data_IF_692586969317
#
_entry.id   IF_692586969317
#
_cell.length_a   1.000
_cell.length_b   1.000
_cell.length_c   1.000
_cell.angle_alpha   90.00
_cell.angle_beta   90.00
_cell.angle_gamma   90.00
#
_symmetry.space_group_name_H-M   'P 1'
#
loop_
_entity.id
_entity.type
_entity.pdbx_description
1 polymer ?
#
# COMPACT_ATOMS: atom_id res chain seq x y z
N UNK A 1 25.92 -45.96 13.75
CA UNK A 1 24.47 -46.42 14.74
C UNK A 1 24.53 -44.80 15.29
N UNK A 2 23.06 -44.78 15.54
CA UNK A 2 22.10 -43.19 15.30
C UNK A 2 22.54 -42.33 16.77
N UNK A 3 22.65 -41.53 16.94
CA UNK A 3 22.15 -40.77 18.03
C UNK A 3 20.81 -39.25 17.71
N UNK A 4 19.82 -39.68 17.75
CA UNK A 4 18.44 -38.92 17.59
C UNK A 4 18.49 -38.14 18.61
N UNK A 5 18.27 -36.76 18.55
CA UNK A 5 18.08 -35.46 20.15
C UNK A 5 16.88 -35.14 19.29
N UNK A 6 15.92 -35.68 20.43
CA UNK A 6 14.53 -35.33 20.55
C UNK A 6 14.70 -33.79 21.48
N UNK A 7 14.18 -32.50 20.86
CA UNK A 7 13.71 -31.48 21.55
C UNK A 7 12.60 -30.90 21.68
N UNK A 8 11.72 -30.52 22.82
CA UNK A 8 10.47 -30.45 22.73
C UNK A 8 9.73 -29.52 22.51
N UNK A 9 8.25 -28.90 22.21
CA UNK A 9 7.86 -28.16 22.25
C UNK A 9 7.38 -27.35 22.79
N UNK A 10 7.53 -26.43 23.26
CA UNK A 10 6.79 -25.72 24.14
C UNK A 10 5.87 -24.28 23.74
N UNK A 11 4.58 -24.61 23.37
CA UNK A 11 3.69 -23.58 23.53
C UNK A 11 4.15 -22.53 24.49
N UNK A 12 3.59 -21.13 24.35
CA UNK A 12 3.11 -20.14 25.20
C UNK A 12 1.88 -19.51 24.14
N UNK A 13 0.86 -19.22 25.54
CA UNK A 13 -0.10 -18.58 25.15
C UNK A 13 -0.68 -17.62 24.79
N UNK A 14 -1.51 -17.04 24.00
CA UNK A 14 -2.35 -15.65 23.59
C UNK A 14 -2.60 -15.21 24.54
N UNK A 15 -2.69 -14.16 24.77
CA UNK A 15 -3.48 -13.18 25.77
C UNK A 15 -3.63 -11.96 24.56
N UNK A 16 -5.10 -11.89 24.40
CA UNK A 16 -5.42 -10.68 23.70
C UNK A 16 -6.35 -9.88 24.90
N UNK A 17 -6.03 -8.74 25.24
CA UNK A 17 -6.61 -8.13 25.84
C UNK A 17 -6.93 -6.57 24.69
N UNK A 18 -8.14 -6.78 24.47
CA UNK A 18 -9.03 -5.44 23.71
C UNK A 18 -10.09 -5.03 24.96
N UNK A 19 -9.61 -4.05 25.29
CA UNK A 19 -10.30 -2.69 25.69
C UNK A 19 -10.03 -1.52 24.64
N UNK A 20 -11.41 -1.05 24.20
CA UNK A 20 -11.49 -0.22 23.47
C UNK A 20 -13.07 0.69 23.95
N UNK A 21 -13.19 2.23 24.47
CA UNK A 21 -14.30 2.66 24.91
C UNK A 21 -13.98 4.17 23.93
N UNK A 22 -14.90 4.72 23.38
CA UNK A 22 -14.73 5.92 22.31
C UNK A 22 -15.94 6.75 23.52
N UNK A 23 -15.80 7.73 23.03
CA UNK A 23 -16.82 8.75 23.85
C UNK A 23 -16.46 9.65 22.82
N UNK A 24 -16.96 10.10 21.45
CA UNK A 24 -16.98 11.40 20.54
C UNK A 24 -18.08 12.40 20.94
N UNK A 25 -17.41 13.75 21.28
CA UNK A 25 -18.30 14.65 21.41
C UNK A 25 -17.55 15.94 20.75
N UNK A 26 -17.57 16.27 19.46
CA UNK A 26 -17.15 17.45 18.68
C UNK A 26 -18.54 18.59 18.41
N UNK A 27 -18.62 19.45 19.07
CA UNK A 27 -19.74 20.23 19.43
C UNK A 27 -19.19 21.35 17.90
N UNK A 28 -20.40 20.71 17.16
CA UNK A 28 -20.80 21.88 15.78
C UNK A 28 -21.35 23.42 16.48
N UNK A 29 -20.94 24.35 16.05
CA UNK A 29 -20.87 25.55 16.12
C UNK A 29 -20.11 26.54 15.19
N UNK A 30 -20.27 26.92 14.44
CA UNK A 30 -20.12 28.55 13.51
C UNK A 30 -21.01 28.88 12.83
N UNK A 31 -22.01 29.31 13.41
CA UNK A 31 -22.63 30.15 12.01
C UNK A 31 -21.86 31.04 11.39
N UNK A 32 -22.19 31.63 10.17
CA UNK A 32 -22.34 33.01 9.38
C UNK A 32 -22.05 33.26 7.93
N UNK A 33 -23.15 33.54 7.52
CA UNK A 33 -23.36 34.86 6.57
C UNK A 33 -21.96 35.32 6.02
N UNK A 34 -22.28 35.01 4.24
CA UNK A 34 -22.62 36.27 3.52
C UNK A 34 -22.86 35.77 2.62
N UNK A 35 -23.51 36.02 1.49
CA UNK A 35 -23.47 36.08 -0.13
C UNK A 35 -23.02 37.45 -0.60
N UNK A 36 -21.67 37.34 -1.26
CA UNK A 36 -21.92 38.50 -2.45
C UNK A 36 -20.31 38.68 -3.04
N UNK A 37 -20.06 38.22 -4.47
CA UNK A 37 -20.02 39.00 -5.42
C UNK A 37 -18.27 39.53 -6.10
N UNK A 38 -18.05 39.78 -7.18
CA UNK A 38 -17.20 40.27 -7.58
C UNK A 38 -16.09 39.44 -8.03
N UNK A 39 -15.19 39.28 -9.31
CA UNK A 39 -14.30 39.35 -10.23
C UNK A 39 -12.88 39.91 -9.43
N UNK A 40 -11.93 39.18 -9.30
CA UNK A 40 -11.01 40.34 -9.15
C UNK A 40 -9.68 39.20 -10.07
N UNK A 41 -8.50 39.65 -11.13
CA UNK A 41 -7.41 38.86 -11.10
C UNK A 41 -6.27 39.15 -9.76
N UNK A 42 -5.49 38.17 -10.11
CA UNK A 42 -4.11 38.46 -9.56
C UNK A 42 -3.55 36.98 -9.51
N UNK A 43 -2.85 36.69 -10.89
CA UNK A 43 -1.19 36.80 -10.68
C UNK A 43 -0.86 35.83 -9.75
N UNK A 44 -0.22 34.75 -10.10
CA UNK A 44 1.03 34.01 -10.20
C UNK A 44 1.31 33.45 -8.48
N UNK A 45 0.76 32.47 -8.13
CA UNK A 45 2.09 31.42 -7.34
C UNK A 45 1.59 30.25 -8.09
N UNK A 46 2.49 29.49 -8.43
CA UNK A 46 2.90 28.11 -8.73
C UNK A 46 2.90 27.03 -7.34
N UNK A 47 1.28 27.08 -6.82
CA UNK A 47 1.19 25.66 -6.30
C UNK A 47 1.40 24.39 -7.00
N UNK A 48 2.68 24.08 -6.52
CA UNK A 48 3.15 22.62 -6.77
C UNK A 48 2.11 21.59 -5.45
N UNK A 49 0.69 21.95 -5.80
CA UNK A 49 0.15 20.72 -5.58
C UNK A 49 0.04 20.26 -6.54
N UNK A 50 1.38 18.94 -5.47
CA UNK A 50 1.09 17.36 -5.92
C UNK A 50 0.05 16.95 -5.91
N UNK A 51 -0.89 17.04 -6.59
CA UNK A 51 -1.97 16.08 -7.04
C UNK A 51 -2.35 15.00 -6.73
N UNK A 52 -2.71 14.38 -5.80
CA UNK A 52 -2.53 13.05 -5.14
C UNK A 52 -3.59 12.88 -6.07
N UNK A 53 -3.33 11.42 -6.84
CA UNK A 53 -4.04 10.98 -7.62
C UNK A 53 -5.39 10.60 -7.11
N UNK A 54 -6.31 11.71 -7.48
CA UNK A 54 -7.46 11.61 -7.48
C UNK A 54 -7.82 9.93 -7.77
N UNK A 55 -8.18 8.93 -6.77
CA UNK A 55 -7.91 7.33 -7.10
C UNK A 55 -9.55 7.15 -7.43
N UNK A 56 -10.24 8.29 -8.59
CA UNK A 56 -11.67 8.13 -8.36
C UNK A 56 -11.49 6.71 -9.50
N UNK A 57 -12.03 5.41 -9.10
CA UNK A 57 -12.33 4.13 -9.74
C UNK A 57 -11.46 3.92 -11.20
N UNK A 58 -10.52 3.29 -10.70
CA UNK A 58 -9.43 3.12 -12.09
C UNK A 58 -9.46 1.95 -12.01
N UNK A 59 -9.68 1.75 -13.70
CA UNK A 59 -9.86 0.01 -13.78
C UNK A 59 -9.09 -0.94 -12.69
N UNK A 60 -9.48 -2.16 -12.76
CA UNK A 60 -8.67 -3.12 -12.17
C UNK A 60 -7.05 -3.76 -13.04
N UNK A 61 -8.25 -3.61 -14.15
CA UNK A 61 -6.48 -3.96 -14.69
C UNK A 61 -5.41 -2.97 -15.26
N UNK A 62 -5.79 -1.50 -14.79
CA UNK A 62 -4.98 -0.30 -14.72
C UNK A 62 -3.82 0.04 -13.65
N UNK A 63 -5.01 -0.20 -12.32
CA UNK A 63 -4.31 -0.77 -11.15
C UNK A 63 -3.14 -2.41 -11.22
N UNK A 64 -3.40 -2.82 -11.30
CA UNK A 64 -2.60 -3.91 -11.92
C UNK A 64 -1.09 -3.80 -12.56
N UNK A 65 -1.62 -3.10 -14.07
CA UNK A 65 -0.36 -2.64 -14.55
C UNK A 65 0.40 -1.64 -14.16
N UNK A 66 -0.17 -1.01 -13.48
CA UNK A 66 0.45 0.57 -12.49
C UNK A 66 1.15 0.15 -11.67
N UNK A 67 0.92 -0.79 -10.77
CA UNK A 67 1.89 -1.97 -9.96
C UNK A 67 2.84 -2.33 -10.52
N UNK A 68 2.83 -3.56 -11.35
CA UNK A 68 4.04 -4.00 -12.11
C UNK A 68 4.98 -2.94 -12.52
N UNK A 69 4.33 -2.01 -13.35
CA UNK A 69 5.32 -1.33 -13.80
C UNK A 69 6.46 -0.27 -12.77
N UNK A 70 5.27 -0.04 -11.80
CA UNK A 70 6.00 0.52 -10.26
C UNK A 70 6.90 -0.12 -9.92
N UNK A 71 6.88 -1.36 -10.04
CA UNK A 71 7.78 -1.82 -8.98
C UNK A 71 9.21 -2.02 -10.12
N UNK A 72 8.94 -1.63 -11.41
CA UNK A 72 10.15 -1.93 -12.93
C UNK A 72 10.78 -0.37 -12.02
N UNK A 73 10.16 0.92 -11.93
CA UNK A 73 10.71 1.48 -11.67
C UNK A 73 11.46 2.20 -10.26
N UNK A 74 10.89 1.17 -9.38
CA UNK A 74 11.57 1.26 -7.80
C UNK A 74 13.11 0.62 -8.64
N UNK A 75 12.83 -0.70 -9.12
CA UNK A 75 14.18 -0.85 -9.18
C UNK A 75 15.35 -0.26 -9.74
N UNK A 76 14.80 0.72 -11.12
CA UNK A 76 15.16 1.31 -11.53
C UNK A 76 16.23 2.17 -10.38
N UNK A 77 14.84 3.35 -9.89
CA UNK A 77 15.72 4.16 -8.70
C UNK A 77 16.69 3.61 -7.85
N UNK A 78 16.72 2.52 -7.44
CA UNK A 78 17.48 2.05 -6.49
C UNK A 78 18.95 1.64 -7.18
N UNK A 79 18.86 1.20 -8.44
CA UNK A 79 19.96 1.10 -9.06
C UNK A 79 20.30 2.62 -9.27
N UNK A 80 20.08 3.37 -8.94
CA UNK A 80 20.57 4.93 -9.18
C UNK A 80 21.39 5.46 -8.20
N UNK A 81 20.87 4.55 -7.12
CA UNK A 81 21.10 5.27 -5.47
C UNK A 81 19.98 6.25 -4.97
N UNK A 82 18.70 6.59 -5.84
CA UNK A 82 17.51 6.85 -5.71
C UNK A 82 16.28 6.28 -4.45
N UNK A 83 16.44 6.22 -3.70
CA UNK A 83 16.34 5.67 -2.38
C UNK A 83 14.49 6.37 -1.91
N UNK A 84 14.56 7.74 -1.64
CA UNK A 84 13.50 9.13 -1.65
C UNK A 84 12.73 8.45 -2.61
N UNK A 85 12.84 8.69 -4.29
CA UNK A 85 12.11 8.60 -5.15
C UNK A 85 11.34 7.03 -4.82
N UNK A 86 12.34 5.88 -4.92
CA UNK A 86 11.46 4.26 -4.79
C UNK A 86 11.03 4.64 -3.59
N UNK A 87 10.95 4.93 -2.28
CA UNK A 87 9.94 5.29 -1.02
C UNK A 87 8.99 6.08 -1.39
N UNK A 88 8.54 7.13 -2.40
CA UNK A 88 7.67 7.49 -2.58
C UNK A 88 6.75 6.77 -3.34
N UNK A 89 7.51 5.76 -4.29
CA UNK A 89 6.53 5.63 -5.18
C UNK A 89 6.00 4.16 -4.57
N UNK A 90 6.81 3.26 -3.95
CA UNK A 90 6.24 2.25 -3.30
C UNK A 90 4.98 2.76 -2.27
N UNK A 91 5.14 3.93 -1.66
CA UNK A 91 4.02 5.10 -0.89
C UNK A 91 2.44 4.21 -1.67
N UNK A 92 2.83 5.90 -2.80
CA UNK A 92 1.59 5.77 -3.71
C UNK A 92 1.08 4.38 -4.21
N UNK A 93 1.75 3.34 -5.11
CA UNK A 93 1.50 1.67 -4.84
C UNK A 93 0.60 1.31 -4.18
N UNK A 94 1.28 1.48 -3.04
CA UNK A 94 0.70 0.77 -1.69
C UNK A 94 -0.60 1.08 -1.13
N UNK A 95 -1.11 2.64 -1.55
CA UNK A 95 -2.05 3.36 -1.47
C UNK A 95 -3.00 2.47 -2.74
N UNK A 96 -3.04 2.68 -3.72
CA UNK A 96 -3.27 2.37 -4.82
C UNK A 96 -4.10 0.47 -4.58
N UNK A 97 -3.11 -0.17 -4.15
CA UNK A 97 -2.98 -1.43 -3.91
C UNK A 97 -4.47 -1.67 -2.54
N UNK A 98 -4.46 -0.86 -1.56
CA UNK A 98 -5.30 -0.31 -0.82
C UNK A 98 -6.68 -0.30 -1.10
N UNK A 99 -6.52 0.45 -2.23
CA UNK A 99 -7.53 1.66 -2.75
C UNK A 99 -8.79 0.30 -3.91
N UNK A 100 -7.84 0.12 -4.83
CA UNK A 100 -8.22 -0.92 -5.54
C UNK A 100 -8.54 -2.22 -5.93
N UNK A 101 -7.37 -2.98 -5.18
CA UNK A 101 -7.28 -4.31 -5.30
C UNK A 101 -7.33 -4.99 -4.16
N UNK A 102 -6.70 -4.63 -2.85
CA UNK A 102 -7.19 -5.28 -1.76
C UNK A 102 -8.63 -5.50 -1.41
N UNK A 103 -9.17 -4.72 -1.61
CA UNK A 103 -10.71 -4.94 -1.21
C UNK A 103 -11.54 -5.89 -2.44
N UNK A 104 -11.34 -6.06 -3.57
CA UNK A 104 -11.94 -7.25 -4.44
C UNK A 104 -11.22 -8.65 -4.08
N UNK A 105 -10.04 -8.50 -3.79
CA UNK A 105 -9.28 -9.37 -3.35
C UNK A 105 -9.60 -10.12 -2.13
N UNK A 106 -10.11 -9.17 -0.87
CA UNK A 106 -10.46 -9.37 0.58
C UNK A 106 -11.68 -10.06 0.06
N UNK A 107 -12.74 -9.59 -0.78
CA UNK A 107 -14.28 -10.41 -0.76
C UNK A 107 -14.30 -11.87 -1.77
N UNK A 108 -12.79 -12.25 -2.30
CA UNK A 108 -12.75 -12.97 -3.30
C UNK A 108 -12.40 -14.36 -2.55
N UNK A 109 -10.99 -14.38 -1.46
CA UNK A 109 -10.38 -14.96 -1.11
C UNK A 109 -9.72 -14.88 1.02
N UNK A 110 -10.70 -13.90 1.39
CA UNK A 110 -10.91 -13.61 2.85
C UNK A 110 -9.97 -12.53 3.13
N UNK A 111 -10.41 -12.26 3.99
CA UNK A 111 -8.94 -10.83 4.72
C UNK A 111 -7.05 -11.43 4.86
N UNK A 112 -7.88 -13.01 6.23
CA UNK A 112 -6.25 -13.85 6.16
C UNK A 112 -4.95 -13.76 4.86
N UNK A 113 -5.65 -13.91 3.40
CA UNK A 113 -5.31 -14.11 2.16
C UNK A 113 -4.65 -13.06 1.67
N UNK A 114 -5.51 -11.68 1.63
CA UNK A 114 -5.54 -10.52 1.45
C UNK A 114 -4.68 -9.74 1.95
N UNK A 115 -4.44 -9.65 3.55
CA UNK A 115 -3.06 -9.80 4.20
C UNK A 115 -1.82 -10.00 4.30
N UNK A 116 -1.49 -11.58 4.22
CA UNK A 116 -0.62 -12.01 4.07
C UNK A 116 -0.05 -11.27 2.58
N UNK A 117 -1.02 -11.08 1.50
CA UNK A 117 0.04 -10.23 -0.17
C UNK A 117 0.06 -8.74 0.62
N UNK A 118 -0.72 -7.94 1.54
CA UNK A 118 -0.36 -6.82 1.82
C UNK A 118 0.57 -6.86 2.87
N UNK A 119 0.95 -7.32 3.69
CA UNK A 119 2.07 -7.62 4.47
C UNK A 119 3.31 -7.30 3.74
N UNK A 120 3.30 -8.23 2.13
CA UNK A 120 4.20 -8.05 1.33
C UNK A 120 5.05 -6.30 0.67
N UNK A 121 3.63 -6.01 0.81
CA UNK A 121 4.23 -4.27 0.41
C UNK A 121 4.70 -3.07 1.69
N UNK A 122 3.98 -3.53 3.31
CA UNK A 122 5.09 -3.21 4.30
C UNK A 122 6.46 -3.32 4.64
N UNK A 123 6.33 -4.98 4.57
CA UNK A 123 8.08 -5.72 4.08
C UNK A 123 8.76 -4.97 3.03
N UNK A 124 8.21 -4.13 1.75
CA UNK A 124 9.23 -3.62 0.66
C UNK A 124 9.44 -2.24 1.06
N UNK A 125 8.41 -1.26 2.17
CA UNK A 125 8.34 -0.05 2.12
C UNK A 125 9.90 -0.16 3.15
N UNK A 126 9.32 -0.99 4.43
CA UNK A 126 10.60 -0.92 5.36
C UNK A 126 12.04 -1.38 4.54
N UNK A 127 11.97 -2.29 3.81
CA UNK A 127 13.37 -2.62 3.29
C UNK A 127 13.83 -1.48 2.51
N UNK A 128 12.83 -0.99 1.78
CA UNK A 128 13.70 0.46 0.95
C UNK A 128 13.95 1.42 1.71
N UNK A 129 13.22 2.08 2.99
CA UNK A 129 13.37 2.40 3.88
C UNK A 129 14.48 2.62 5.03
N UNK A 130 15.32 1.12 4.69
CA UNK A 130 16.48 0.38 5.41
C UNK A 130 17.75 0.33 4.48
N UNK A 131 17.36 0.76 3.28
CA UNK A 131 18.35 0.57 1.89
C UNK A 131 18.67 -0.63 1.88
N UNK A 132 17.90 -1.92 2.63
CA UNK A 132 18.24 -3.60 1.80
C UNK A 132 18.02 -4.25 0.82
N UNK A 133 19.15 -3.31 -0.19
CA UNK A 133 18.99 -4.15 -1.55
C UNK A 133 18.74 -5.21 -2.06
N UNK A 134 19.39 -6.49 -1.01
CA UNK A 134 18.99 -7.48 -1.26
C UNK A 134 17.54 -8.23 -1.34
N UNK A 135 17.29 -7.41 -0.03
CA UNK A 135 15.56 -7.90 0.65
C UNK A 135 14.62 -7.06 -0.56
N UNK A 136 15.03 -6.03 -0.95
CA UNK A 136 13.96 -5.58 -1.59
C UNK A 136 14.01 -5.94 -3.49
N UNK A 137 15.19 -7.12 -3.54
CA UNK A 137 15.24 -7.47 -4.74
C UNK A 137 14.07 -8.58 -4.97
N UNK A 138 14.15 -9.29 -3.40
CA UNK A 138 13.69 -10.44 -2.96
C UNK A 138 11.62 -10.28 -3.52
N UNK A 139 11.63 -8.84 -2.31
CA UNK A 139 9.85 -8.82 -2.24
C UNK A 139 9.74 -8.00 -3.48
N UNK A 140 10.73 -7.39 -4.55
CA UNK A 140 9.71 -6.80 -5.83
C UNK A 140 9.40 -8.41 -6.59
N UNK A 141 10.26 -9.15 -6.66
CA UNK A 141 9.93 -10.55 -7.38
C UNK A 141 8.40 -10.96 -6.19
N UNK A 142 8.48 -11.06 -4.94
CA UNK A 142 7.61 -11.95 -4.02
C UNK A 142 5.92 -11.00 -4.43
N UNK A 143 6.26 -9.57 -4.36
CA UNK A 143 5.52 -8.74 -4.74
C UNK A 143 4.33 -9.34 -6.38
N UNK A 144 5.44 -9.21 -7.43
CA UNK A 144 4.97 -9.34 -8.67
C UNK A 144 4.57 -10.94 -8.69
N UNK A 145 4.32 -11.79 -8.28
CA UNK A 145 4.25 -13.43 -7.92
C UNK A 145 2.90 -13.01 -7.46
N UNK A 146 2.80 -11.86 -6.41
CA UNK A 146 1.87 -12.01 -5.57
C UNK A 146 0.38 -11.37 -6.29
N UNK A 147 1.07 -10.12 -7.24
CA UNK A 147 0.00 -9.15 -8.29
C UNK A 147 -0.59 -9.99 -9.25
N UNK A 148 0.13 -11.14 -9.90
CA UNK A 148 -0.15 -12.22 -11.48
C UNK A 148 -0.74 -13.64 -10.64
N UNK A 149 -0.89 -14.05 -9.70
CA UNK A 149 -1.87 -14.74 -9.13
C UNK A 149 -2.94 -14.03 -8.56
N UNK A 150 -3.13 -13.09 -7.78
CA UNK A 150 -4.17 -11.93 -7.55
C UNK A 150 -4.86 -11.67 -9.22
N UNK A 151 -4.16 -11.17 -9.46
CA UNK A 151 -4.96 -10.97 -11.04
C UNK A 151 -5.69 -11.92 -11.73
N UNK A 152 -5.13 -13.39 -11.62
CA UNK A 152 -5.99 -14.38 -12.18
C UNK A 152 -7.11 -14.52 -11.24
N UNK A 153 -6.90 -14.73 -9.80
CA UNK A 153 -7.99 -14.85 -8.86
C UNK A 153 -9.61 -14.12 -8.99
N UNK A 154 -9.12 -12.26 -9.38
CA UNK A 154 -10.13 -11.50 -9.72
C UNK A 154 -10.03 -11.51 -10.89
N UNK A 155 -10.01 -12.28 -12.11
CA UNK A 155 -10.18 -12.59 -13.42
C UNK A 155 -9.65 -11.45 -14.77
N UNK A 156 -8.58 -10.88 -13.80
CA UNK A 156 -8.06 -9.77 -14.30
C UNK A 156 -6.65 -10.13 -15.73
N UNK A 157 -6.83 -10.11 -16.98
CA UNK A 157 -5.62 -10.44 -17.83
C UNK A 157 -4.71 -9.41 -18.00
N UNK A 158 -3.52 -9.73 -17.39
CA UNK A 158 -2.40 -8.75 -17.67
C UNK A 158 -1.44 -9.03 -18.97
N UNK A 159 -1.14 -7.89 -19.76
CA UNK A 159 -0.62 -8.02 -21.36
C UNK A 159 0.59 -7.51 -21.05
#
# INVERSE_FOLDING_TARGET
MNKKIFVPIMGAFLVLSLAGCGTSQTTNKSENKSSNQSSQASKSNEDHSMKGMKMDNQPLEKAFQDELNGFTTIEQDIQKGDYKSANTLAGNLHDEFHAAILPPLTDKKGKAYAEDIHGKYDELQDAITSKDTSKIAELIKVNRDNLNTAAQILGVTLK
#
